data_IF_540122437913
#
_entry.id   IF_540122437913
#
_cell.length_a   1.000
_cell.length_b   1.000
_cell.length_c   1.000
_cell.angle_alpha   90.00
_cell.angle_beta   90.00
_cell.angle_gamma   90.00
#
_symmetry.space_group_name_H-M   'P 1'
#
loop_
_entity.id
_entity.type
_entity.pdbx_description
1 polymer ?
#
# COMPACT_ATOMS: atom_id res chain seq x y z
N UNK A 1 -26.22 31.84 21.93
CA UNK A 1 -26.60 30.56 22.56
C UNK A 1 -27.17 29.67 21.28
N UNK A 2 -26.97 28.85 20.58
CA UNK A 2 -25.86 27.60 21.34
C UNK A 2 -24.93 27.34 20.19
N UNK A 3 -23.95 27.13 21.17
CA UNK A 3 -22.33 26.72 20.24
C UNK A 3 -22.46 25.27 20.11
N UNK A 4 -22.53 24.38 18.99
CA UNK A 4 -22.05 23.31 18.93
C UNK A 4 -20.70 23.04 18.52
N UNK A 5 -19.75 22.92 19.64
CA UNK A 5 -18.53 21.88 19.80
C UNK A 5 -18.97 20.87 19.27
N UNK A 6 -18.39 20.54 17.92
CA UNK A 6 -17.66 19.59 17.32
C UNK A 6 -16.76 19.06 18.14
N UNK A 7 -17.56 17.43 18.66
CA UNK A 7 -16.49 16.61 19.06
C UNK A 7 -15.29 16.07 18.86
N UNK A 8 -13.93 17.04 18.84
CA UNK A 8 -12.33 16.42 18.35
C UNK A 8 -12.65 14.88 19.34
N UNK A 9 -12.70 13.51 18.92
CA UNK A 9 -12.05 12.88 19.38
C UNK A 9 -10.63 12.71 19.56
N UNK A 10 -10.41 12.88 20.97
CA UNK A 10 -8.96 13.06 21.16
C UNK A 10 -8.31 11.89 21.28
N UNK A 11 -7.62 11.52 19.98
CA UNK A 11 -6.80 9.89 19.93
C UNK A 11 -5.69 10.78 20.48
N UNK A 12 -5.33 9.85 22.28
CA UNK A 12 -4.43 9.91 22.69
C UNK A 12 -3.05 9.80 22.54
N UNK A 13 -2.47 10.68 21.45
CA UNK A 13 -0.97 9.61 21.24
C UNK A 13 -0.21 9.31 22.07
N UNK A 14 0.91 8.71 22.30
CA UNK A 14 1.85 8.43 23.21
C UNK A 14 3.34 8.29 22.84
N UNK A 15 3.85 9.28 23.36
CA UNK A 15 5.49 9.56 23.49
C UNK A 15 6.21 8.42 23.70
N UNK A 16 6.68 7.84 22.39
CA UNK A 16 7.34 6.86 22.95
C UNK A 16 8.89 6.86 22.49
N UNK A 17 10.00 6.54 22.74
CA UNK A 17 11.92 6.48 22.42
C UNK A 17 11.71 4.98 21.30
N UNK A 18 11.65 4.94 20.45
CA UNK A 18 12.04 3.56 19.61
C UNK A 18 13.51 4.11 18.64
N UNK A 19 14.35 3.10 19.96
CA UNK A 19 15.85 3.20 19.37
C UNK A 19 16.35 4.46 19.57
N UNK A 20 16.74 5.18 18.57
CA UNK A 20 17.43 6.50 18.68
C UNK A 20 16.85 7.60 18.23
N UNK A 21 15.31 7.42 18.09
CA UNK A 21 14.39 8.63 17.80
C UNK A 21 12.97 8.05 18.86
N UNK A 22 12.03 9.56 18.60
CA UNK A 22 11.13 9.81 19.10
C UNK A 22 9.94 9.78 18.42
N UNK A 23 8.61 9.01 19.10
CA UNK A 23 7.53 9.21 17.89
C UNK A 23 6.35 9.28 19.26
N UNK A 24 5.40 10.04 18.59
CA UNK A 24 4.04 9.99 19.18
C UNK A 24 3.38 9.63 18.33
N UNK A 25 2.63 8.21 18.70
CA UNK A 25 2.27 6.66 18.47
C UNK A 25 0.73 6.92 19.17
N UNK A 26 0.11 6.95 17.95
CA UNK A 26 -1.81 6.32 18.41
C UNK A 26 -1.53 4.57 18.34
N UNK A 27 -1.32 4.07 19.93
CA UNK A 27 -0.39 2.88 20.44
C UNK A 27 -2.37 2.17 20.00
N UNK A 28 -3.10 2.71 19.94
CA UNK A 28 -4.29 1.91 19.81
C UNK A 28 -4.24 0.93 18.32
N UNK A 29 -3.70 1.68 17.74
CA UNK A 29 -3.78 1.16 16.45
C UNK A 29 -2.46 0.24 15.74
N UNK A 30 -2.02 0.16 17.16
CA UNK A 30 -0.44 -0.94 16.89
C UNK A 30 -0.67 -1.43 18.51
N UNK A 31 -1.20 -2.74 18.28
CA UNK A 31 -1.56 -4.04 19.15
C UNK A 31 -0.18 -4.07 20.04
N UNK A 32 0.66 -4.42 19.39
CA UNK A 32 1.97 -4.88 20.31
C UNK A 32 2.38 -3.47 21.20
N UNK A 33 2.62 -1.98 20.49
CA UNK A 33 2.97 -1.16 21.05
C UNK A 33 2.38 -0.51 22.17
N UNK A 34 1.00 -1.01 22.22
CA UNK A 34 -0.47 -0.81 23.48
C UNK A 34 -0.24 -1.83 24.02
N UNK A 35 0.26 -3.00 24.07
CA UNK A 35 0.46 -3.67 24.89
C UNK A 35 1.85 -3.67 25.38
N UNK A 36 2.69 -3.16 24.89
CA UNK A 36 4.28 -2.60 25.86
C UNK A 36 4.00 -1.39 26.48
N UNK A 37 3.41 -0.24 26.10
CA UNK A 37 2.75 1.18 26.79
C UNK A 37 2.44 -0.23 28.40
N UNK A 38 0.94 -0.29 28.15
CA UNK A 38 0.63 -1.43 29.26
C UNK A 38 1.14 -1.71 30.32
N UNK A 39 2.24 -2.53 29.73
CA UNK A 39 3.34 -3.62 30.47
C UNK A 39 4.14 -2.84 31.32
N UNK A 40 5.00 -1.17 30.64
CA UNK A 40 5.81 -0.68 31.44
C UNK A 40 4.96 -0.12 32.42
N UNK A 41 4.03 0.78 32.12
CA UNK A 41 3.05 1.62 33.12
C UNK A 41 2.76 0.33 34.51
N UNK A 42 2.62 -0.57 33.96
CA UNK A 42 2.65 -1.46 35.81
C UNK A 42 4.26 -1.99 35.94
N UNK A 43 5.24 -1.88 35.24
CA UNK A 43 6.24 -2.62 35.78
C UNK A 43 6.81 -1.70 36.52
N UNK A 44 6.78 -0.29 35.74
CA UNK A 44 7.70 1.27 36.23
C UNK A 44 6.46 2.68 36.21
N UNK A 45 5.46 1.96 37.15
CA UNK A 45 4.65 3.14 37.59
C UNK A 45 5.44 4.85 37.32
N UNK A 46 6.65 5.18 37.86
CA UNK A 46 7.41 6.13 38.40
C UNK A 46 8.38 6.63 36.83
N UNK A 47 8.26 5.63 36.11
CA UNK A 47 8.88 6.08 34.48
C UNK A 47 8.32 7.00 33.34
N UNK A 48 8.91 8.29 33.46
CA UNK A 48 8.34 9.41 32.78
C UNK A 48 8.65 9.33 30.99
N UNK A 49 9.20 8.13 30.71
CA UNK A 49 9.17 8.08 29.39
C UNK A 49 9.34 6.61 29.05
N UNK A 50 8.63 5.76 27.58
CA UNK A 50 8.61 4.77 27.16
C UNK A 50 9.40 4.48 26.33
N UNK A 51 10.44 3.99 26.87
CA UNK A 51 11.49 3.11 25.97
C UNK A 51 11.48 1.84 25.21
N UNK A 52 11.69 1.83 23.84
CA UNK A 52 11.62 0.16 23.40
C UNK A 52 13.11 0.38 22.49
N UNK A 53 13.42 -1.08 22.84
CA UNK A 53 14.51 -0.70 21.48
C UNK A 53 14.44 -0.41 20.27
N UNK A 54 15.64 -0.67 19.31
CA UNK A 54 14.99 -0.52 17.46
C UNK A 54 13.71 -1.18 17.05
N UNK A 55 13.27 -0.94 16.03
CA UNK A 55 12.19 -1.82 15.40
C UNK A 55 12.66 -0.73 13.97
N UNK A 56 13.11 -2.48 12.85
CA UNK A 56 13.64 -2.33 11.71
C UNK A 56 12.04 -1.64 10.50
N UNK A 57 12.18 -0.59 9.93
CA UNK A 57 11.19 0.25 9.24
C UNK A 57 9.73 0.41 9.62
N UNK A 58 10.57 0.73 11.45
CA UNK A 58 9.11 1.66 11.99
C UNK A 58 8.99 2.69 11.17
N UNK A 59 9.11 3.91 10.94
CA UNK A 59 9.32 4.95 10.60
C UNK A 59 8.39 4.79 8.96
N UNK A 60 8.57 3.79 8.50
CA UNK A 60 7.72 3.65 6.83
C UNK A 60 6.04 2.97 7.66
N UNK A 61 6.12 1.84 8.61
CA UNK A 61 5.20 1.09 9.47
C UNK A 61 4.18 1.82 9.61
N UNK A 62 4.47 3.30 10.68
CA UNK A 62 3.61 3.92 11.06
C UNK A 62 3.10 4.73 9.78
N UNK A 63 3.70 5.37 9.08
CA UNK A 63 3.52 6.25 7.66
C UNK A 63 2.23 5.50 6.88
N UNK A 64 2.48 4.36 6.65
CA UNK A 64 1.77 3.29 5.92
C UNK A 64 0.30 3.59 6.93
N UNK A 65 0.14 3.29 8.15
CA UNK A 65 -0.59 3.11 9.15
C UNK A 65 -1.61 4.29 8.92
N UNK A 66 -1.22 5.43 9.17
CA UNK A 66 -1.16 7.09 9.52
C UNK A 66 -2.14 7.25 7.72
N UNK A 67 -0.84 6.97 6.92
CA UNK A 67 -1.48 7.93 5.77
C UNK A 67 -1.87 6.91 4.43
N UNK A 68 -2.05 5.39 4.64
CA UNK A 68 -2.22 4.53 4.24
C UNK A 68 -1.23 3.69 3.91
N UNK A 69 -0.93 2.48 3.15
CA UNK A 69 -0.51 1.88 2.42
C UNK A 69 0.38 1.87 1.30
N UNK A 70 -0.20 2.64 0.43
CA UNK A 70 0.38 3.14 -0.79
C UNK A 70 2.03 3.88 -0.63
N UNK A 71 2.00 4.38 0.47
CA UNK A 71 2.76 5.81 1.16
C UNK A 71 4.35 4.39 1.31
N UNK A 72 4.44 2.97 1.56
CA UNK A 72 4.89 2.12 1.59
C UNK A 72 5.73 2.10 0.53
N UNK A 73 4.96 1.73 -0.80
CA UNK A 73 6.27 1.82 -1.62
C UNK A 73 6.91 3.36 -1.96
N UNK A 74 6.32 4.40 -1.27
CA UNK A 74 7.06 5.15 -1.93
C UNK A 74 7.80 5.84 -1.19
N UNK A 75 7.95 5.63 0.37
CA UNK A 75 9.01 5.75 1.08
C UNK A 75 10.52 4.61 1.31
N UNK A 76 9.97 3.68 0.28
CA UNK A 76 11.04 2.70 0.20
C UNK A 76 11.51 2.51 -1.49
N UNK A 77 12.97 1.84 -1.62
CA UNK A 77 13.24 1.45 -2.81
C UNK A 77 12.54 0.12 -3.17
N UNK A 78 12.85 -0.23 -4.60
CA UNK A 78 12.15 -0.96 -5.55
C UNK A 78 12.87 -2.53 -4.95
N UNK A 79 13.19 -2.65 -3.65
CA UNK A 79 14.15 -3.65 -3.13
C UNK A 79 13.27 -4.88 -2.76
N UNK A 80 13.03 -6.20 -3.51
CA UNK A 80 12.03 -7.05 -2.28
C UNK A 80 12.43 -7.14 -0.82
N UNK A 81 13.70 -7.52 -0.70
CA UNK A 81 14.11 -7.26 1.12
C UNK A 81 13.56 -6.59 1.49
N UNK A 82 13.63 -5.17 1.47
CA UNK A 82 12.76 -4.19 2.24
C UNK A 82 11.52 -4.20 2.63
N UNK A 83 10.97 -4.89 1.74
CA UNK A 83 9.44 -5.34 1.69
C UNK A 83 8.91 -6.13 2.44
N UNK A 84 10.18 -7.30 2.59
CA UNK A 84 10.32 -8.77 3.56
C UNK A 84 10.20 -8.28 4.69
N UNK A 85 11.23 -7.14 5.34
CA UNK A 85 11.34 -6.56 6.65
C UNK A 85 9.85 -5.84 6.80
N UNK A 86 9.88 -5.10 6.28
CA UNK A 86 8.47 -4.10 6.91
C UNK A 86 7.45 -5.31 7.12
N UNK A 87 7.03 -6.38 6.13
CA UNK A 87 5.84 -7.11 6.39
C UNK A 87 5.98 -8.05 7.39
N UNK A 88 7.19 -8.42 8.10
CA UNK A 88 7.71 -8.93 9.21
C UNK A 88 7.56 -7.93 10.19
N UNK A 89 7.87 -6.86 9.82
CA UNK A 89 7.71 -5.77 11.07
C UNK A 89 6.17 -5.54 11.35
N UNK A 90 5.08 -5.40 10.08
CA UNK A 90 3.67 -5.18 10.33
C UNK A 90 3.36 -6.68 11.67
N UNK A 91 3.46 -7.60 11.20
CA UNK A 91 3.45 -8.95 12.16
C UNK A 91 4.10 -8.65 12.98
N UNK A 92 5.12 -8.18 13.31
CA UNK A 92 5.41 -8.28 15.15
C UNK A 92 4.91 -6.89 15.52
N UNK A 93 4.58 -6.36 15.17
CA UNK A 93 3.48 -4.82 15.74
C UNK A 93 2.35 -5.07 16.07
N UNK A 94 1.79 -6.49 15.46
CA UNK A 94 0.71 -7.27 15.32
C UNK A 94 -0.82 -6.10 14.64
N UNK A 95 0.03 -5.98 13.77
CA UNK A 95 -0.89 -4.59 12.97
C UNK A 95 -2.03 -5.91 11.79
N UNK A 96 -2.74 -5.48 11.81
CA UNK A 96 -3.63 -6.07 10.34
C UNK A 96 -3.52 -5.12 9.22
N UNK A 97 -2.88 -5.82 8.71
CA UNK A 97 -2.49 -4.89 7.39
C UNK A 97 -3.71 -5.32 6.19
N UNK A 98 -4.49 -6.08 6.16
CA UNK A 98 -5.12 -6.80 5.27
C UNK A 98 -6.84 -5.99 5.73
N UNK A 99 -6.86 -6.02 7.12
CA UNK A 99 -8.28 -5.29 7.56
C UNK A 99 -9.30 -6.21 6.72
N UNK A 100 -8.73 -7.08 7.83
CA UNK A 100 -9.79 -8.43 7.35
C UNK A 100 -10.21 -9.27 6.01
N UNK A 101 -9.94 -8.49 5.26
CA UNK A 101 -9.91 -8.19 3.33
C UNK A 101 -9.31 -9.72 2.95
N UNK A 102 -10.45 -10.41 2.65
CA UNK A 102 -9.97 -11.49 1.34
C UNK A 102 -8.99 -11.21 -0.07
N UNK A 103 -8.69 -12.53 -0.43
CA UNK A 103 -8.00 -11.93 -1.97
C UNK A 103 -9.22 -11.56 -3.03
N UNK A 104 -10.47 -11.81 -2.85
CA UNK A 104 -11.31 -11.14 -3.72
C UNK A 104 -11.94 -9.94 -3.59
N UNK A 105 -11.92 -9.56 -2.03
CA UNK A 105 -11.89 -8.26 -2.19
C UNK A 105 -10.94 -7.15 -2.44
N UNK A 106 -9.61 -7.64 -1.96
CA UNK A 106 -8.25 -6.74 -2.33
C UNK A 106 -8.57 -6.84 -3.99
N UNK A 107 -8.84 -7.81 -4.76
CA UNK A 107 -9.32 -7.40 -6.23
C UNK A 107 -10.09 -6.78 -6.32
N UNK A 108 -10.97 -6.72 -5.93
CA UNK A 108 -12.39 -5.46 -6.26
C UNK A 108 -11.59 -4.48 -5.74
N UNK A 109 -11.16 -4.23 -4.87
CA UNK A 109 -10.42 -2.74 -4.60
C UNK A 109 -9.51 -2.08 -5.63
N UNK A 110 -8.82 -3.48 -6.12
CA UNK A 110 -7.78 -2.91 -7.14
C UNK A 110 -8.31 -2.21 -8.28
N UNK A 111 -9.59 -3.23 -8.70
CA UNK A 111 -10.24 -2.49 -10.10
C UNK A 111 -11.06 -1.29 -9.72
N UNK A 112 -11.25 -0.58 -8.52
CA UNK A 112 -11.79 0.65 -8.40
C UNK A 112 -11.07 1.72 -8.84
N UNK A 113 -9.39 1.76 -9.51
CA UNK A 113 -9.29 2.92 -9.84
C UNK A 113 -9.47 3.06 -11.51
N UNK A 114 -10.21 1.86 -12.04
CA UNK A 114 -11.23 2.74 -13.27
C UNK A 114 -12.04 3.41 -13.14
N UNK A 115 -11.95 4.18 -13.95
CA UNK A 115 -12.71 5.65 -13.90
C UNK A 115 -14.27 5.10 -14.76
N UNK A 116 -14.78 5.12 -13.90
CA UNK A 116 -16.50 4.35 -13.95
C UNK A 116 -17.13 5.71 -15.18
N UNK A 117 -18.12 5.59 -16.01
CA UNK A 117 -18.84 6.63 -16.40
C UNK A 117 -19.87 6.57 -16.11
N UNK A 118 -20.61 7.06 -15.65
CA UNK A 118 -22.17 7.27 -15.55
C UNK A 118 -22.89 8.53 -15.97
N UNK A 119 -23.81 7.59 -16.96
CA UNK A 119 -24.46 8.53 -17.45
C UNK A 119 -25.61 9.41 -16.63
N UNK A 120 -25.20 10.84 -16.80
CA UNK A 120 -26.63 11.48 -16.44
C UNK A 120 -27.31 12.28 -17.60
N UNK A 121 -28.25 12.06 -17.77
CA UNK A 121 -29.38 13.45 -18.36
C UNK A 121 -28.42 13.85 -20.03
N UNK A 122 -27.95 13.56 -20.76
CA UNK A 122 -27.12 13.84 -21.74
C UNK A 122 -25.52 14.25 -21.31
N UNK A 123 -24.83 13.98 -20.68
CA UNK A 123 -23.42 14.34 -20.32
C UNK A 123 -22.86 13.25 -19.27
N UNK A 124 -21.63 12.76 -19.91
CA UNK A 124 -21.11 11.97 -19.00
C UNK A 124 -19.99 12.81 -18.15
N UNK A 125 -20.35 12.33 -16.97
CA UNK A 125 -19.26 12.76 -15.94
C UNK A 125 -18.74 11.88 -15.50
N UNK A 126 -17.27 12.06 -15.32
CA UNK A 126 -16.34 11.12 -14.57
C UNK A 126 -16.12 11.25 -13.53
N UNK A 127 -16.25 9.99 -12.92
CA UNK A 127 -16.46 9.41 -11.46
C UNK A 127 -14.95 9.23 -11.31
N UNK A 128 -14.07 10.32 -10.97
CA UNK A 128 -12.98 10.29 -10.36
C UNK A 128 -12.18 8.43 -9.68
N UNK A 129 -11.90 7.68 -10.02
CA UNK A 129 -11.49 6.36 -10.26
C UNK A 129 -10.68 6.54 -8.47
N UNK A 130 -11.40 5.22 -7.56
CA UNK A 130 -10.49 5.35 -6.42
C UNK A 130 -8.74 5.16 -6.21
N UNK A 131 -7.81 5.88 -6.99
CA UNK A 131 -6.62 5.43 -7.48
C UNK A 131 -5.88 5.38 -5.87
N UNK A 132 -6.42 5.97 -4.87
CA UNK A 132 -5.85 5.57 -3.14
C UNK A 132 -5.81 4.48 -2.73
N UNK A 133 -7.45 4.21 -3.11
CA UNK A 133 -7.50 2.81 -2.32
C UNK A 133 -7.14 1.73 -3.06
N UNK A 134 -7.18 1.70 -4.49
CA UNK A 134 -6.64 0.97 -5.47
C UNK A 134 -5.05 0.51 -5.05
N UNK A 135 -4.40 1.53 -4.87
CA UNK A 135 -2.59 1.68 -4.45
C UNK A 135 -2.63 1.40 -2.88
N UNK A 136 -3.34 0.81 -2.53
CA UNK A 136 -3.23 0.79 -0.87
C UNK A 136 -3.74 -0.40 -0.92
N UNK A 137 -4.31 -1.09 -1.84
CA UNK A 137 -4.87 -2.65 -2.01
C UNK A 137 -3.80 -2.92 -2.46
N UNK A 138 -3.24 -2.37 -3.50
CA UNK A 138 -1.36 -3.21 -4.10
C UNK A 138 -0.86 -3.24 -2.69
N UNK A 139 -0.62 -2.59 -2.03
CA UNK A 139 0.27 -3.45 -0.42
C UNK A 139 -0.35 -3.90 0.02
N UNK A 140 -1.87 -4.31 0.25
CA UNK A 140 -1.98 -5.68 0.96
C UNK A 140 -1.80 -6.62 0.05
N UNK A 141 -1.75 -6.73 -1.00
CA UNK A 141 -1.87 -7.90 -2.47
C UNK A 141 -0.46 -8.36 -2.10
N UNK A 142 0.76 -7.20 -1.75
CA UNK A 142 2.08 -7.95 -1.69
C UNK A 142 2.08 -8.24 -0.18
N UNK A 143 1.14 -7.50 0.74
CA UNK A 143 1.19 -8.26 2.10
C UNK A 143 0.98 -10.06 1.94
N UNK A 144 -0.34 -10.33 1.29
CA UNK A 144 -0.55 -11.52 0.96
C UNK A 144 0.21 -11.95 0.17
N UNK A 145 1.30 -12.07 -0.22
CA UNK A 145 2.40 -12.61 -1.39
C UNK A 145 3.21 -13.03 0.06
N UNK A 146 3.51 -12.92 0.82
CA UNK A 146 4.86 -13.12 1.19
C UNK A 146 4.17 -13.70 2.69
N UNK A 147 3.55 -12.86 3.35
CA UNK A 147 2.88 -13.62 4.75
C UNK A 147 1.15 -14.69 4.65
N UNK A 148 0.91 -14.69 3.40
CA UNK A 148 -0.64 -15.05 3.03
C UNK A 148 -0.71 -16.34 3.15
N UNK A 149 -1.56 -16.90 3.98
CA UNK A 149 -1.78 -18.51 3.72
C UNK A 149 -3.28 -18.68 3.01
N UNK A 150 -2.77 -20.11 2.17
CA UNK A 150 -3.89 -20.20 0.88
C UNK A 150 -4.27 -21.42 1.28
N UNK A 151 -5.40 -21.71 1.41
CA UNK A 151 -5.99 -22.89 1.26
C UNK A 151 -6.31 -23.93 -0.02
N UNK A 152 -6.11 -23.25 -0.95
CA UNK A 152 -6.01 -23.79 -2.22
C UNK A 152 -4.96 -22.92 -2.73
N UNK A 153 -3.37 -23.89 -2.41
CA UNK A 153 -2.51 -23.10 -3.51
C UNK A 153 -2.42 -23.11 -4.90
N UNK A 154 -2.76 -23.89 -5.59
CA UNK A 154 -3.15 -23.83 -7.33
C UNK A 154 -4.36 -22.75 -7.76
N UNK A 155 -5.42 -22.81 -6.98
CA UNK A 155 -6.30 -21.63 -7.06
C UNK A 155 -5.82 -20.55 -6.77
N UNK A 156 -5.69 -20.75 -5.44
CA UNK A 156 -5.26 -18.94 -5.16
C UNK A 156 -3.90 -18.85 -6.05
N UNK A 157 -2.96 -19.33 -6.25
CA UNK A 157 -1.60 -18.84 -7.15
C UNK A 157 -2.67 -18.77 -8.56
N UNK A 158 -3.65 -18.59 -9.21
CA UNK A 158 -4.45 -18.52 -10.07
C UNK A 158 -4.89 -17.12 -10.30
N UNK A 159 -5.46 -16.67 -9.26
CA UNK A 159 -6.29 -15.27 -8.63
C UNK A 159 -5.17 -14.50 -8.48
N UNK A 160 -4.23 -14.89 -7.85
CA UNK A 160 -2.99 -14.14 -7.32
C UNK A 160 -2.18 -13.72 -8.27
N UNK A 161 -2.27 -14.65 -9.47
CA UNK A 161 -1.35 -14.27 -11.33
C UNK A 161 -2.39 -12.86 -11.76
N UNK A 162 -3.73 -13.20 -11.61
CA UNK A 162 -4.82 -12.01 -12.28
C UNK A 162 -4.58 -10.55 -11.53
N UNK A 163 -4.71 -10.81 -10.54
CA UNK A 163 -4.55 -9.77 -9.31
C UNK A 163 -2.88 -9.30 -9.72
N UNK A 164 -1.87 -9.74 -9.97
CA UNK A 164 -0.35 -9.06 -10.18
C UNK A 164 -0.26 -8.35 -11.73
N UNK A 165 -1.01 -9.18 -12.47
CA UNK A 165 -0.90 -9.00 -13.65
C UNK A 165 -2.17 -7.50 -13.57
N UNK A 166 -2.66 -7.46 -13.23
CA UNK A 166 -4.04 -6.10 -13.40
C UNK A 166 -2.87 -5.04 -13.00
N UNK A 167 -1.76 -5.40 -11.69
CA UNK A 167 -1.27 -4.22 -11.22
C UNK A 167 -0.17 -3.76 -12.37
N UNK A 168 0.54 -4.67 -12.66
CA UNK A 168 1.47 -4.78 -13.97
C UNK A 168 1.15 -4.03 -14.91
N UNK A 169 0.14 -4.59 -15.43
CA UNK A 169 -0.53 -3.85 -16.65
C UNK A 169 -0.97 -2.43 -16.56
N UNK A 170 -1.47 -1.79 -15.14
CA UNK A 170 -1.95 -0.58 -15.11
C UNK A 170 -1.15 0.65 -14.76
N UNK A 171 0.57 0.98 -15.52
CA UNK A 171 0.84 2.06 -15.50
C UNK A 171 0.57 3.51 -14.78
N UNK A 172 -0.42 3.37 -15.41
CA UNK A 172 -1.28 5.13 -14.82
C UNK A 172 -1.65 5.02 -13.60
N UNK A 173 -2.23 3.74 -13.02
CA UNK A 173 -2.41 3.91 -11.55
C UNK A 173 -1.59 3.41 -10.48
N UNK A 174 -0.54 2.21 -11.18
CA UNK A 174 -0.09 1.91 -10.24
C UNK A 174 1.62 2.04 -10.86
N UNK A 175 2.68 2.86 -9.96
CA UNK A 175 4.02 3.10 -10.18
C UNK A 175 5.07 1.94 -10.38
N UNK A 176 5.48 2.23 -10.98
CA UNK A 176 7.07 1.18 -11.35
C UNK A 176 7.39 0.83 -10.42
N UNK A 177 8.16 1.41 -8.87
CA UNK A 177 8.46 0.50 -7.95
C UNK A 177 7.28 -0.40 -7.37
N UNK A 178 6.10 0.29 -7.67
CA UNK A 178 5.07 -1.00 -6.63
C UNK A 178 5.00 -2.11 -7.66
N UNK A 179 5.13 -2.01 -8.98
CA UNK A 179 4.53 -3.11 -9.74
C UNK A 179 5.94 -3.75 -10.25
N UNK A 180 7.21 -3.51 -10.09
CA UNK A 180 8.45 -4.19 -10.04
C UNK A 180 7.99 -5.30 -8.90
N UNK A 181 7.99 -4.34 -7.72
CA UNK A 181 8.26 -5.30 -6.25
C UNK A 181 6.87 -6.37 -6.53
N UNK A 182 5.73 -6.25 -6.49
CA UNK A 182 4.59 -7.11 -6.46
C UNK A 182 5.03 -8.42 -7.25
N UNK A 183 5.43 -7.71 -8.85
CA UNK A 183 5.99 -9.29 -9.49
C UNK A 183 7.05 -9.92 -9.13
N UNK A 184 7.97 -9.31 -8.56
CA UNK A 184 8.95 -9.81 -7.73
C UNK A 184 8.63 -10.90 -6.98
N UNK A 185 7.84 -10.42 -6.08
CA UNK A 185 7.31 -11.06 -4.76
C UNK A 185 6.26 -12.35 -5.49
N UNK A 186 5.70 -12.13 -6.38
CA UNK A 186 4.69 -13.30 -7.14
C UNK A 186 5.74 -14.45 -7.58
N UNK A 187 6.81 -14.26 -7.95
CA UNK A 187 8.10 -14.82 -8.99
C UNK A 187 8.83 -15.46 -8.07
N UNK A 188 8.84 -15.01 -6.79
CA UNK A 188 9.35 -15.89 -5.63
C UNK A 188 8.37 -16.54 -4.50
N UNK A 189 7.06 -16.41 -4.66
CA UNK A 189 6.41 -17.16 -3.90
C UNK A 189 5.50 -18.29 -4.72
N UNK A 190 5.43 -18.30 -6.13
CA UNK A 190 5.32 -19.09 -6.79
C UNK A 190 5.73 -19.64 -8.17
N UNK A 191 5.67 -20.88 -8.06
CA UNK A 191 6.23 -21.58 -9.53
C UNK A 191 5.73 -20.64 -10.70
N UNK A 192 6.31 -19.69 -11.51
CA UNK A 192 5.39 -19.38 -12.42
C UNK A 192 6.05 -19.63 -13.96
N UNK A 193 5.02 -20.50 -14.82
CA UNK A 193 4.94 -20.72 -16.45
C UNK A 193 5.46 -20.04 -16.74
N UNK A 194 5.93 -20.77 -18.12
CA UNK A 194 6.75 -19.57 -19.32
C UNK A 194 5.91 -18.86 -19.96
N UNK A 195 4.75 -19.17 -20.20
CA UNK A 195 3.50 -18.84 -20.31
C UNK A 195 3.16 -17.37 -19.64
N UNK A 196 3.03 -17.34 -18.37
CA UNK A 196 3.02 -16.28 -17.36
C UNK A 196 4.07 -15.51 -17.43
N UNK A 197 5.31 -15.59 -17.37
CA UNK A 197 6.30 -14.97 -17.64
C UNK A 197 6.40 -14.01 -18.49
N UNK A 198 5.97 -15.01 -19.48
CA UNK A 198 5.99 -14.01 -21.29
C UNK A 198 5.15 -13.17 -20.85
N UNK A 199 3.32 -13.51 -20.25
CA UNK A 199 3.00 -12.09 -20.20
C UNK A 199 2.98 -11.34 -18.87
N UNK A 200 4.19 -11.32 -18.14
CA UNK A 200 4.35 -10.50 -17.36
C UNK A 200 5.45 -9.50 -17.94
N UNK A 201 6.34 -9.93 -18.75
CA UNK A 201 7.51 -9.66 -19.65
C UNK A 201 6.77 -8.94 -20.68
N UNK A 202 5.97 -8.69 -21.35
CA UNK A 202 5.37 -8.12 -22.49
C UNK A 202 5.05 -6.66 -21.87
N UNK A 203 4.89 -6.25 -20.57
CA UNK A 203 4.07 -4.86 -20.17
C UNK A 203 5.68 -4.37 -19.81
N UNK A 204 6.36 -5.06 -19.36
CA UNK A 204 7.79 -4.21 -18.73
C UNK A 204 8.38 -3.72 -20.14
N UNK A 205 8.41 -4.55 -21.21
CA UNK A 205 9.00 -4.27 -22.71
C UNK A 205 7.98 -2.98 -23.39
N UNK A 206 6.72 -2.98 -22.84
CA UNK A 206 6.31 -1.70 -23.50
C UNK A 206 6.17 -0.63 -22.69
N UNK A 207 6.86 -0.88 -21.50
CA UNK A 207 7.10 0.62 -20.65
C UNK A 207 8.53 1.22 -21.17
N UNK A 208 9.54 0.09 -21.17
CA UNK A 208 10.78 0.36 -21.65
C UNK A 208 10.99 0.97 -22.94
N UNK A 209 9.64 1.25 -23.49
CA UNK A 209 9.65 1.42 -25.42
C UNK A 209 8.72 2.62 -25.16
N UNK A 210 7.60 3.03 -23.76
CA UNK A 210 7.33 4.18 -23.74
C UNK A 210 8.35 4.99 -22.87
N UNK A 211 9.09 4.71 -21.72
CA UNK A 211 10.12 5.68 -21.23
C UNK A 211 11.23 5.81 -22.29
N UNK A 212 11.85 5.35 -23.34
CA UNK A 212 12.43 5.38 -24.06
C UNK A 212 12.51 7.17 -24.56
N UNK A 213 11.60 8.04 -24.15
CA UNK A 213 11.18 9.31 -24.53
C UNK A 213 11.63 10.47 -23.11
N UNK A 214 11.37 10.07 -22.20
CA UNK A 214 11.83 10.39 -20.25
C UNK A 214 12.57 9.85 -19.88
N UNK A 215 13.38 10.68 -19.42
CA UNK A 215 14.72 10.19 -18.46
C UNK A 215 14.22 10.45 -17.07
N UNK A 216 13.72 9.07 -16.56
CA UNK A 216 13.67 8.91 -14.73
C UNK A 216 14.09 9.95 -13.97
N UNK A 217 13.10 9.83 -12.82
CA UNK A 217 13.15 10.17 -11.67
C UNK A 217 12.10 10.53 -11.02
N UNK A 218 11.07 10.24 -11.08
CA UNK A 218 9.67 10.33 -10.40
C UNK A 218 10.21 10.05 -8.79
N UNK A 219 10.92 10.62 -7.97
CA UNK A 219 10.85 11.12 -6.61
C UNK A 219 10.12 12.18 -5.96
N UNK A 220 9.16 12.41 -6.96
CA UNK A 220 8.17 13.39 -6.62
C UNK A 220 7.66 13.86 -5.32
N UNK A 221 8.02 14.07 -4.26
CA UNK A 221 7.07 15.00 -2.92
C UNK A 221 6.13 15.73 -3.60
N UNK A 222 4.92 14.37 -4.06
CA UNK A 222 3.67 15.38 -4.24
C UNK A 222 2.72 15.56 -2.83
N UNK A 223 2.49 16.68 -2.58
CA UNK A 223 1.83 17.34 -1.17
C UNK A 223 0.14 16.69 -2.50
N UNK A 224 -0.79 16.27 -1.80
CA UNK A 224 -2.01 16.06 -2.21
C UNK A 224 -2.28 17.32 -2.69
N UNK A 225 -2.14 17.78 -3.69
CA UNK A 225 -3.23 18.71 -4.66
C UNK A 225 -3.88 18.18 -5.48
N UNK A 226 -5.16 18.74 -5.47
CA UNK A 226 -6.39 17.99 -5.57
C UNK A 226 -6.35 18.57 -7.42
N UNK A 227 -5.38 19.00 -8.05
CA UNK A 227 -5.29 19.46 -8.91
C UNK A 227 -4.19 18.74 -9.81
N UNK A 228 -4.04 17.55 -10.48
CA UNK A 228 -3.33 17.49 -11.16
C UNK A 228 -4.16 17.50 -12.67
N UNK A 229 -3.25 18.63 -13.29
CA UNK A 229 -4.34 19.41 -14.21
C UNK A 229 -3.41 18.91 -15.66
N UNK A 230 -4.04 18.04 -16.52
CA UNK A 230 -3.76 17.56 -17.63
C UNK A 230 -2.77 16.66 -17.98
N UNK A 231 -3.24 15.08 -17.84
CA UNK A 231 -2.48 14.31 -19.01
C UNK A 231 -3.45 13.99 -20.10
N UNK A 232 -2.87 15.06 -20.79
CA UNK A 232 -3.53 15.01 -22.31
C UNK A 232 -2.47 14.00 -23.01
N UNK A 233 -3.08 12.87 -23.36
CA UNK A 233 -1.68 11.77 -23.91
C UNK A 233 -3.03 11.00 -24.26
N UNK A 234 -3.11 11.58 -25.91
CA UNK A 234 -3.72 10.65 -26.74
C UNK A 234 -3.95 9.26 -26.77
N UNK A 235 -4.65 8.28 -26.92
CA UNK A 235 -4.80 6.88 -28.32
C UNK A 235 -6.32 6.83 -28.36
N UNK A 236 -7.20 7.53 -29.25
CA UNK A 236 -7.65 7.20 -30.50
C UNK A 236 -8.25 5.63 -30.60
N UNK A 237 -9.00 5.61 -31.36
CA UNK A 237 -9.78 4.71 -32.15
C UNK A 237 -9.14 3.15 -31.15
N UNK A 238 -10.90 2.62 -30.96
CA UNK A 238 -11.39 0.98 -31.17
C UNK A 238 -12.87 1.52 -32.27
N UNK A 239 -12.51 0.98 -33.32
CA UNK A 239 -13.65 0.32 -33.99
C UNK A 239 -14.10 -0.93 -33.37
#
# INVERSE_FOLDING_TARGET
MESSISNEMNQSETAIKIGDKHYDVEVSQVPYLASFASFEAKAHPDATHLVHGPIPLIDVALKGIELGYRHCFRSMPAELSQHHILSETYDFLGVDVLDGQSLDDIFTELKRCKIDLEPEYDYYFFIKGGKSKARDAAYKLLYLLFLGDFENETKDAAKMFNAVLFVVSHSATFKWRARVVIRAAYEERFVVSDKQSARLDHWVKEEERGNAGAAYESSTTEVESDDELYDDYYNSDWS
#
